data_IF_889139319951
#
_entry.id   IF_889139319951
#
_cell.length_a   1.000
_cell.length_b   1.000
_cell.length_c   1.000
_cell.angle_alpha   90.00
_cell.angle_beta   90.00
_cell.angle_gamma   90.00
#
_symmetry.space_group_name_H-M   'P 1'
#
loop_
_entity.id
_entity.type
_entity.pdbx_description
1 polymer ?
#
# COMPACT_ATOMS: atom_id res chain seq x y z
N UNK A 1 -19.15 5.97 -0.08
CA UNK A 1 -18.20 5.42 1.32
C UNK A 1 -16.83 4.47 0.98
N UNK A 2 -16.95 3.52 0.51
CA UNK A 2 -16.20 2.09 0.25
C UNK A 2 -14.74 2.89 -0.58
N UNK A 3 -14.93 3.32 -1.48
CA UNK A 3 -14.18 4.10 -2.62
C UNK A 3 -13.42 4.89 -1.95
N UNK A 4 -14.00 5.95 -1.53
CA UNK A 4 -13.67 7.55 -0.85
C UNK A 4 -12.90 7.43 0.49
N UNK A 5 -13.22 6.17 1.10
CA UNK A 5 -12.90 6.14 2.56
C UNK A 5 -11.38 5.38 2.35
N UNK A 6 -11.19 4.42 1.71
CA UNK A 6 -10.43 3.26 1.18
C UNK A 6 -9.66 3.99 0.48
N UNK A 7 -9.62 5.10 -0.29
CA UNK A 7 -9.07 6.62 -0.79
C UNK A 7 -8.03 7.36 0.40
N UNK A 8 -9.14 7.86 1.16
CA UNK A 8 -8.62 8.36 2.51
C UNK A 8 -7.55 7.68 3.26
N UNK A 9 -7.76 6.27 3.81
CA UNK A 9 -6.79 5.68 4.10
C UNK A 9 -5.43 5.27 3.56
N UNK A 10 -5.59 5.04 1.96
CA UNK A 10 -4.47 4.58 0.71
C UNK A 10 -3.83 6.06 1.03
N UNK A 11 -4.67 7.61 1.01
CA UNK A 11 -4.17 8.86 0.80
C UNK A 11 -2.93 8.85 2.22
N UNK A 12 -3.69 8.56 3.17
CA UNK A 12 -3.07 8.49 4.74
C UNK A 12 -1.90 7.74 4.77
N UNK A 13 -2.07 6.70 4.30
CA UNK A 13 -0.87 5.74 4.50
C UNK A 13 -0.01 5.63 3.33
N UNK A 14 -0.33 6.05 2.00
CA UNK A 14 0.56 7.10 1.14
C UNK A 14 0.83 7.78 1.19
N UNK A 15 0.13 9.13 2.12
CA UNK A 15 0.90 10.05 2.63
C UNK A 15 2.11 10.23 3.15
N UNK A 16 2.02 9.30 3.78
CA UNK A 16 3.37 8.37 5.36
C UNK A 16 4.11 7.69 4.47
N UNK A 17 3.64 7.98 2.93
CA UNK A 17 5.17 7.19 2.40
C UNK A 17 5.66 8.30 1.36
N UNK A 18 4.55 8.98 0.68
CA UNK A 18 4.81 10.40 -0.12
C UNK A 18 4.40 11.94 0.25
N UNK A 19 4.43 12.49 1.83
CA UNK A 19 4.15 13.55 1.49
C UNK A 19 3.42 14.12 3.05
N UNK A 20 3.72 14.30 4.14
CA UNK A 20 3.32 15.76 4.68
C UNK A 20 3.10 15.17 6.77
N UNK A 21 4.02 16.04 7.25
CA UNK A 21 4.07 16.02 9.13
C UNK A 21 2.46 16.62 9.20
N UNK A 22 2.76 17.41 10.85
CA UNK A 22 3.33 17.23 12.10
C UNK A 22 3.07 17.08 13.46
N UNK A 23 3.52 16.86 14.37
CA UNK A 23 3.36 16.66 15.85
C UNK A 23 3.03 18.20 16.82
N UNK A 24 2.07 18.17 17.55
CA UNK A 24 2.07 19.10 18.67
C UNK A 24 1.38 18.14 20.04
N UNK A 25 2.46 18.52 20.90
CA UNK A 25 2.26 17.92 22.67
C UNK A 25 1.16 18.46 23.42
N UNK A 26 0.68 17.71 24.35
CA UNK A 26 -0.64 18.18 25.02
C UNK A 26 -0.04 18.71 26.72
N UNK A 27 -0.34 19.55 26.85
CA UNK A 27 -0.96 20.12 28.29
C UNK A 27 -1.68 20.63 28.39
N UNK A 28 -3.51 19.81 28.63
CA UNK A 28 -4.52 21.29 28.96
C UNK A 28 -5.74 20.26 28.80
N UNK A 29 -6.19 19.27 28.83
CA UNK A 29 -7.50 18.64 28.18
C UNK A 29 -8.67 18.47 28.93
N UNK A 30 -8.77 18.74 30.45
CA UNK A 30 -9.76 18.64 31.04
C UNK A 30 -10.86 20.06 30.87
N UNK A 31 -10.58 21.05 30.55
CA UNK A 31 -11.02 22.58 31.17
C UNK A 31 -11.66 22.58 29.51
N UNK A 32 -11.48 22.36 28.89
CA UNK A 32 -12.18 22.91 27.32
C UNK A 32 -13.64 21.75 27.18
N UNK A 33 -13.48 20.16 27.14
CA UNK A 33 -14.61 20.04 26.82
C UNK A 33 -16.25 20.40 27.42
N UNK A 34 -15.65 21.02 28.86
CA UNK A 34 -17.19 21.18 29.45
C UNK A 34 -17.38 22.31 29.11
N UNK A 35 -16.26 23.45 28.82
CA UNK A 35 -16.66 25.19 28.52
C UNK A 35 -17.70 25.11 27.27
N UNK A 36 -17.27 24.20 26.24
CA UNK A 36 -17.64 24.51 24.74
C UNK A 36 -19.05 23.86 24.33
N UNK A 37 -19.46 22.87 25.29
CA UNK A 37 -21.07 22.26 25.09
C UNK A 37 -22.03 23.51 25.43
N UNK A 38 -21.52 24.10 27.14
CA UNK A 38 -22.41 25.32 27.94
C UNK A 38 -22.06 26.04 27.13
N UNK A 39 -20.78 26.90 26.10
CA UNK A 39 -20.60 28.17 26.00
C UNK A 39 -21.05 28.36 24.61
N UNK A 40 -21.51 27.13 23.91
CA UNK A 40 -21.36 27.26 21.85
C UNK A 40 -22.75 27.61 21.95
N UNK A 41 -23.81 27.00 22.97
CA UNK A 41 -25.44 27.43 22.53
C UNK A 41 -25.67 28.83 23.42
N UNK A 42 -24.64 29.74 24.26
CA UNK A 42 -25.07 30.49 24.94
C UNK A 42 -24.32 32.12 24.32
N UNK A 43 -22.77 31.83 23.71
CA UNK A 43 -22.02 33.23 23.32
C UNK A 43 -21.89 32.71 22.38
N UNK A 44 -22.71 32.95 20.64
CA UNK A 44 -22.55 32.74 19.26
C UNK A 44 -21.85 34.37 18.80
N UNK A 45 -21.35 35.04 19.54
CA UNK A 45 -20.19 36.39 18.96
C UNK A 45 -19.65 36.35 19.05
N UNK A 46 -18.65 35.45 19.47
CA UNK A 46 -16.96 35.22 19.65
C UNK A 46 -16.66 35.07 18.37
N UNK A 47 -15.87 36.16 17.82
CA UNK A 47 -15.59 36.58 16.73
C UNK A 47 -14.94 35.34 15.93
N UNK A 48 -15.35 34.43 15.00
CA UNK A 48 -14.74 33.19 14.23
C UNK A 48 -14.12 34.08 13.33
N UNK A 49 -14.04 35.09 12.78
CA UNK A 49 -13.67 36.03 12.05
C UNK A 49 -11.97 36.42 12.37
N UNK A 50 -11.56 36.11 13.32
CA UNK A 50 -10.06 36.23 13.51
C UNK A 50 -9.24 34.57 13.84
N UNK A 51 -10.23 33.51 13.89
CA UNK A 51 -9.50 32.39 13.80
C UNK A 51 -8.53 32.43 12.88
N UNK A 52 -7.46 31.56 12.86
CA UNK A 52 -6.77 30.49 11.71
C UNK A 52 -7.44 29.66 11.15
N UNK A 53 -7.12 30.06 9.66
CA UNK A 53 -7.76 28.81 8.64
C UNK A 53 -7.98 27.38 9.14
N UNK A 54 -6.80 26.81 10.10
CA UNK A 54 -7.08 25.71 10.50
C UNK A 54 -8.08 25.60 11.29
N UNK A 55 -8.01 26.52 12.65
CA UNK A 55 -8.92 26.67 13.50
C UNK A 55 -10.29 26.27 13.05
N UNK A 56 -10.32 27.18 12.02
CA UNK A 56 -11.67 27.37 11.25
C UNK A 56 -12.60 26.29 11.01
N UNK A 57 -11.35 25.45 10.05
CA UNK A 57 -11.90 24.21 9.58
C UNK A 57 -12.46 23.03 10.78
N UNK A 58 -11.57 22.94 11.75
CA UNK A 58 -12.09 22.05 12.59
C UNK A 58 -13.43 22.52 13.56
N UNK A 59 -13.72 23.68 13.53
CA UNK A 59 -14.62 24.52 14.28
C UNK A 59 -15.95 24.16 13.53
N UNK A 60 -15.58 24.09 12.32
CA UNK A 60 -16.89 23.96 10.75
C UNK A 60 -17.29 22.89 10.72
N UNK A 61 -16.30 21.76 11.04
CA UNK A 61 -16.49 20.40 11.04
C UNK A 61 -17.18 19.83 12.59
N UNK A 62 -16.32 20.15 13.89
CA UNK A 62 -17.54 19.95 14.91
C UNK A 62 -18.88 20.53 14.93
N UNK A 63 -18.91 21.95 14.58
CA UNK A 63 -20.03 22.16 14.54
C UNK A 63 -21.63 21.33 13.50
N UNK A 64 -20.72 20.37 12.70
CA UNK A 64 -21.74 20.10 11.49
C UNK A 64 -21.82 18.64 11.77
N UNK A 65 -20.81 17.99 12.76
CA UNK A 65 -21.13 16.59 13.24
C UNK A 65 -21.57 16.42 14.59
N UNK A 66 -21.23 17.38 15.75
CA UNK A 66 -21.55 17.46 16.84
C UNK A 66 -22.95 16.84 17.42
N UNK A 67 -24.17 17.28 16.23
CA UNK A 67 -25.57 17.18 15.98
C UNK A 67 -25.99 16.10 15.22
N UNK A 68 -24.91 15.44 14.36
CA UNK A 68 -25.20 14.26 13.60
C UNK A 68 -26.23 13.11 14.22
N UNK A 69 -27.57 13.31 13.15
CA UNK A 69 -28.19 12.34 13.59
C UNK A 69 -27.87 10.81 12.82
N UNK A 70 -27.58 10.06 13.76
CA UNK A 70 -27.29 8.58 12.97
C UNK A 70 -28.63 7.74 12.50
N UNK A 71 -30.01 8.65 13.31
CA UNK A 71 -30.98 7.41 12.81
C UNK A 71 -30.94 7.70 11.20
N UNK A 72 -30.53 8.41 10.07
CA UNK A 72 -30.59 8.75 8.84
C UNK A 72 -29.97 7.60 8.40
N UNK A 73 -28.84 7.14 8.92
CA UNK A 73 -27.83 5.64 8.62
C UNK A 73 -28.52 4.93 8.29
N UNK A 74 -28.48 4.00 6.86
CA UNK A 74 -29.42 3.03 6.81
C UNK A 74 -28.92 1.92 6.19
N UNK A 75 -28.79 0.51 6.25
CA UNK A 75 -27.84 -0.67 5.20
C UNK A 75 -26.49 -0.59 6.42
N UNK A 76 -25.71 -0.34 5.13
CA UNK A 76 -23.79 -0.79 5.68
C UNK A 76 -23.48 0.39 6.18
N UNK A 77 -24.12 1.76 5.80
CA UNK A 77 -23.27 2.96 6.46
C UNK A 77 -23.84 2.90 8.23
N UNK A 78 -25.30 2.56 8.47
CA UNK A 78 -25.79 2.16 9.81
C UNK A 78 -24.93 1.24 10.34
N UNK A 79 -24.60 0.01 10.19
CA UNK A 79 -23.62 -1.06 10.56
C UNK A 79 -22.15 -0.70 10.87
N UNK A 80 -21.52 0.08 9.80
CA UNK A 80 -20.03 0.60 10.07
C UNK A 80 -20.41 1.53 10.81
N UNK A 81 -21.30 2.47 11.28
CA UNK A 81 -21.47 3.68 12.52
C UNK A 81 -21.52 2.87 13.77
N UNK A 82 -22.52 1.85 13.53
CA UNK A 82 -22.63 1.29 15.10
C UNK A 82 -21.35 0.48 15.25
N UNK A 83 -20.72 -0.26 14.50
CA UNK A 83 -19.41 -0.33 14.82
C UNK A 83 -18.00 0.56 15.42
N UNK A 84 -18.10 1.53 14.94
CA UNK A 84 -17.18 2.41 15.15
C UNK A 84 -18.01 3.20 16.68
N UNK A 85 -18.94 2.93 17.09
CA UNK A 85 -19.59 2.96 18.41
C UNK A 85 -19.35 2.18 19.52
N UNK A 86 -19.38 0.59 19.15
CA UNK A 86 -19.15 -0.19 20.11
C UNK A 86 -17.49 -0.20 20.50
N UNK A 87 -16.47 -0.03 19.15
CA UNK A 87 -15.12 0.58 19.49
C UNK A 87 -14.81 1.20 20.11
N UNK A 88 -15.06 2.75 20.12
CA UNK A 88 -14.83 3.54 21.00
C UNK A 88 -15.21 3.52 21.77
N UNK A 89 -16.93 3.41 22.45
CA UNK A 89 -16.63 2.59 23.86
C UNK A 89 -15.62 1.47 24.28
N UNK A 90 -15.32 0.41 23.89
CA UNK A 90 -14.09 0.00 24.26
C UNK A 90 -13.00 0.65 24.22
N UNK A 91 -12.47 1.62 23.72
CA UNK A 91 -11.59 2.22 23.38
C UNK A 91 -11.33 3.42 24.66
N UNK A 92 -12.54 3.96 24.80
CA UNK A 92 -12.69 4.80 26.21
C UNK A 92 -13.14 4.01 27.45
N UNK A 93 -12.99 2.75 27.67
CA UNK A 93 -13.21 2.25 28.50
C UNK A 93 -11.70 2.20 28.83
N UNK A 94 -10.85 1.04 28.11
CA UNK A 94 -9.63 1.04 27.76
C UNK A 94 -8.59 1.79 28.39
N UNK A 95 -8.87 3.15 27.86
CA UNK A 95 -7.98 4.45 28.22
C UNK A 95 -8.32 5.19 29.45
N UNK A 96 -9.43 4.97 30.01
CA UNK A 96 -9.87 5.62 31.16
C UNK A 96 -10.39 7.10 30.78
N UNK A 97 -10.68 7.42 30.03
CA UNK A 97 -11.15 8.44 29.38
C UNK A 97 -11.74 9.72 29.96
N UNK A 98 -12.99 8.86 31.28
CA UNK A 98 -14.27 9.47 31.90
C UNK A 98 -14.83 10.20 30.64
N UNK A 99 -15.30 9.92 29.59
CA UNK A 99 -16.55 10.89 29.07
C UNK A 99 -17.46 9.82 29.20
N UNK A 100 -18.39 11.03 29.35
CA UNK A 100 -20.16 10.90 29.53
C UNK A 100 -20.56 10.57 28.01
N UNK A 101 -21.68 9.51 28.02
CA UNK A 101 -22.88 9.00 26.96
C UNK A 101 -22.67 9.93 25.87
N UNK A 102 -22.97 11.06 25.80
CA UNK A 102 -23.06 12.26 25.20
C UNK A 102 -21.96 12.73 24.71
N UNK A 103 -20.50 12.67 25.32
CA UNK A 103 -19.60 13.25 25.18
C UNK A 103 -18.65 11.82 23.92
N UNK A 104 -19.19 10.69 24.44
CA UNK A 104 -18.83 9.70 23.57
C UNK A 104 -19.55 9.81 21.99
N UNK A 105 -21.13 10.06 22.55
CA UNK A 105 -21.96 10.04 20.78
C UNK A 105 -21.08 10.85 19.84
N UNK A 106 -20.52 12.28 20.74
CA UNK A 106 -20.27 13.75 20.03
C UNK A 106 -18.81 13.08 19.43
N UNK A 107 -17.72 12.32 20.08
CA UNK A 107 -17.00 11.76 19.22
C UNK A 107 -16.90 10.59 18.44
N UNK A 108 -18.29 9.91 17.95
CA UNK A 108 -18.24 8.73 17.64
C UNK A 108 -18.70 10.07 16.06
N UNK A 109 -19.76 10.76 16.15
CA UNK A 109 -20.12 11.14 15.10
C UNK A 109 -18.70 12.55 14.76
N UNK A 110 -18.19 12.64 15.06
CA UNK A 110 -16.62 13.26 14.36
C UNK A 110 -16.06 12.15 13.62
N UNK A 111 -15.48 11.22 14.63
CA UNK A 111 -14.84 9.82 13.75
C UNK A 111 -15.58 9.30 12.39
N UNK A 112 -16.74 9.30 12.42
CA UNK A 112 -17.95 9.17 11.51
C UNK A 112 -17.70 10.47 10.05
N UNK A 113 -17.79 11.24 10.67
CA UNK A 113 -17.52 12.72 9.65
C UNK A 113 -16.15 12.77 8.98
N UNK A 114 -14.85 11.79 9.59
CA UNK A 114 -13.51 11.62 8.60
C UNK A 114 -13.93 10.85 8.28
N UNK A 115 -14.67 10.12 7.69
CA UNK A 115 -14.98 8.37 6.84
C UNK A 115 -15.92 9.21 5.68
N UNK A 116 -16.58 10.72 6.13
CA UNK A 116 -17.56 11.11 4.73
C UNK A 116 -16.73 12.06 4.20
N UNK A 117 -16.15 13.16 4.71
CA UNK A 117 -15.39 14.61 4.47
C UNK A 117 -13.57 14.49 4.39
N UNK A 118 -13.01 15.19 3.61
CA UNK A 118 -11.71 15.41 3.12
C UNK A 118 -11.36 16.37 4.24
N UNK A 119 -10.78 16.67 4.90
CA UNK A 119 -10.43 17.84 5.86
C UNK A 119 -8.55 17.89 5.97
N UNK A 120 -8.18 18.76 6.27
CA UNK A 120 -6.51 18.94 6.09
C UNK A 120 -5.74 18.27 7.07
N UNK A 121 -4.95 17.60 7.48
CA UNK A 121 -4.01 17.13 8.43
C UNK A 121 -4.13 17.86 9.74
N UNK A 122 -4.10 18.83 9.67
CA UNK A 122 -3.86 19.67 10.56
C UNK A 122 -5.34 19.99 11.51
N UNK A 123 -6.56 19.72 10.72
CA UNK A 123 -8.28 19.67 11.25
C UNK A 123 -8.09 18.32 11.79
N UNK A 124 -7.84 17.38 10.95
CA UNK A 124 -7.40 15.84 11.32
C UNK A 124 -6.71 15.49 12.66
N UNK A 125 -5.99 16.32 12.83
CA UNK A 125 -4.86 16.30 14.19
C UNK A 125 -5.98 16.94 15.42
N UNK A 126 -6.66 17.88 15.30
CA UNK A 126 -7.49 18.62 16.44
C UNK A 126 -8.88 17.65 16.57
N UNK A 127 -8.76 17.72 15.25
CA UNK A 127 -10.63 16.21 16.02
C UNK A 127 -9.85 15.26 16.44
N UNK A 128 -8.90 14.52 16.32
CA UNK A 128 -8.14 13.25 17.38
C UNK A 128 -8.31 13.46 18.52
N UNK A 129 -7.03 15.13 18.67
CA UNK A 129 -6.81 15.63 20.24
C UNK A 129 -8.36 15.97 20.73
N UNK A 130 -9.50 16.51 20.05
CA UNK A 130 -10.55 16.68 20.68
C UNK A 130 -11.51 15.45 21.29
N UNK A 131 -11.37 14.22 20.42
CA UNK A 131 -11.70 13.47 20.95
C UNK A 131 -11.06 12.41 22.04
N UNK A 132 -9.64 12.94 22.64
CA UNK A 132 -8.74 12.09 23.06
C UNK A 132 -8.05 10.91 22.65
N UNK A 133 -7.63 10.97 21.20
CA UNK A 133 -7.78 9.79 20.29
C UNK A 133 -5.97 9.75 19.86
N UNK A 134 -5.56 9.27 19.78
CA UNK A 134 -4.19 9.27 18.23
C UNK A 134 -4.29 8.59 17.25
N UNK A 135 -3.36 8.71 16.81
CA UNK A 135 -3.27 8.04 15.38
C UNK A 135 -3.63 6.33 15.66
N UNK A 136 -3.01 5.63 16.71
CA UNK A 136 -2.90 4.15 17.01
C UNK A 136 -4.73 3.79 17.51
N UNK A 137 -4.74 4.65 18.57
CA UNK A 137 -6.69 4.82 18.75
C UNK A 137 -7.65 4.74 17.81
N UNK A 138 -7.04 5.86 16.39
CA UNK A 138 -8.23 5.93 15.77
C UNK A 138 -8.06 4.97 14.39
N UNK A 139 -7.26 4.23 13.89
CA UNK A 139 -7.06 3.01 13.56
C UNK A 139 -7.38 1.96 14.04
N UNK A 140 -7.53 1.53 15.49
CA UNK A 140 -7.73 0.48 15.84
C UNK A 140 -9.73 0.76 16.37
N UNK A 141 -10.17 1.78 16.14
CA UNK A 141 -11.37 2.21 16.10
C UNK A 141 -12.39 2.17 15.25
N UNK A 142 -11.57 3.11 14.38
CA UNK A 142 -12.29 3.20 12.78
C UNK A 142 -11.99 2.62 11.91
N UNK A 143 -10.54 1.92 11.42
CA UNK A 143 -9.83 1.13 10.74
C UNK A 143 -10.74 -0.45 11.13
N UNK A 144 -10.81 -0.83 12.36
CA UNK A 144 -11.05 -2.13 12.67
C UNK A 144 -12.57 -1.92 12.87
N UNK A 145 -13.48 -0.95 12.83
CA UNK A 145 -14.71 -1.35 12.29
C UNK A 145 -15.19 -1.81 11.17
N UNK A 146 -14.45 -1.57 10.08
CA UNK A 146 -14.40 -2.48 8.90
C UNK A 146 -13.81 -3.62 8.20
N UNK A 147 -13.51 -4.19 9.60
CA UNK A 147 -12.75 -5.43 9.48
C UNK A 147 -13.70 -6.73 9.02
N UNK A 148 -14.89 -6.87 8.87
CA UNK A 148 -15.83 -8.09 7.96
C UNK A 148 -15.67 -7.27 6.89
N UNK A 149 -14.94 -6.58 6.14
CA UNK A 149 -14.68 -5.82 4.96
C UNK A 149 -13.09 -5.88 4.24
N UNK A 150 -12.42 -6.18 5.60
CA UNK A 150 -10.70 -6.12 5.61
C UNK A 150 -10.22 -7.58 5.20
N UNK A 151 -9.10 -7.82 4.47
CA UNK A 151 -9.06 -8.84 4.13
C UNK A 151 -7.55 -9.41 5.03
N UNK A 152 -7.11 -10.60 5.58
CA UNK A 152 -6.17 -10.83 6.57
C UNK A 152 -5.04 -10.28 6.24
N UNK A 153 -4.64 -9.57 5.33
CA UNK A 153 -3.34 -8.75 4.90
C UNK A 153 -3.81 -7.56 5.20
N UNK A 154 -4.69 -6.91 4.85
CA UNK A 154 -5.04 -5.56 5.35
C UNK A 154 -4.98 -4.99 6.65
N UNK A 155 -5.77 -5.98 7.28
CA UNK A 155 -5.57 -5.91 8.78
C UNK A 155 -3.83 -5.65 9.25
N UNK A 156 -3.56 -6.92 9.08
CA UNK A 156 -2.39 -6.82 9.15
C UNK A 156 -0.87 -5.62 9.05
N UNK A 157 -1.73 -5.36 7.97
CA UNK A 157 -0.81 -3.94 7.25
C UNK A 157 -0.96 -2.88 8.06
N UNK A 158 -2.43 -2.69 8.68
CA UNK A 158 -2.38 -1.79 9.59
C UNK A 158 -1.96 -2.06 10.83
N UNK A 159 -1.95 -3.21 11.38
CA UNK A 159 -1.54 -3.59 12.74
C UNK A 159 -0.37 -3.20 12.38
N UNK A 160 1.35 -3.56 11.34
CA UNK A 160 2.13 -2.58 11.21
C UNK A 160 2.66 -1.41 11.31
N UNK A 161 1.67 -0.43 10.40
CA UNK A 161 1.24 1.21 11.19
C UNK A 161 0.97 1.47 12.84
N UNK A 162 0.55 0.85 12.97
CA UNK A 162 0.12 1.26 14.17
C UNK A 162 0.96 1.02 15.30
N UNK A 163 2.04 0.05 14.71
CA UNK A 163 3.14 -0.53 15.72
C UNK A 163 4.26 0.52 15.22
N UNK A 164 4.26 1.17 13.76
CA UNK A 164 5.18 1.67 13.80
C UNK A 164 5.17 3.47 14.25
N UNK A 165 4.11 4.11 14.53
CA UNK A 165 3.83 4.96 15.27
C UNK A 165 4.18 4.86 16.40
N UNK A 166 3.49 3.42 17.46
CA UNK A 166 3.69 3.20 18.71
C UNK A 166 5.53 2.89 19.10
N UNK A 167 6.66 3.09 17.96
CA UNK A 167 7.71 2.81 17.87
C UNK A 167 8.56 3.36 18.36
N UNK A 168 9.12 3.43 19.96
CA UNK A 168 9.89 4.16 20.92
C UNK A 168 11.66 3.52 20.44
N UNK A 169 12.15 4.37 19.67
CA UNK A 169 13.76 3.81 18.81
C UNK A 169 14.65 4.08 20.75
N UNK A 170 14.00 5.09 21.51
CA UNK A 170 15.04 5.09 22.72
C UNK A 170 14.87 4.10 23.50
N UNK A 171 13.96 2.93 23.32
CA UNK A 171 13.46 1.79 24.41
C UNK A 171 14.50 0.65 24.16
N UNK A 172 14.75 0.17 22.32
CA UNK A 172 15.70 -0.40 21.91
C UNK A 172 16.38 -0.97 22.62
N UNK A 173 17.19 -2.29 22.32
CA UNK A 173 18.49 -2.53 22.87
C UNK A 173 19.53 -2.26 21.68
N UNK A 174 20.93 -2.30 21.91
CA UNK A 174 21.56 -1.90 20.71
C UNK A 174 21.61 -2.44 19.63
N UNK A 175 21.05 -3.70 19.55
CA UNK A 175 21.34 -4.63 18.35
C UNK A 175 20.34 -4.11 17.89
N UNK A 176 19.07 -4.02 18.64
CA UNK A 176 18.14 -3.66 17.67
C UNK A 176 18.24 -2.28 17.03
N UNK A 177 18.98 -0.98 17.90
CA UNK A 177 18.74 0.00 17.17
C UNK A 177 19.47 0.19 16.32
N UNK A 178 20.84 -0.73 16.47
CA UNK A 178 21.79 -0.48 14.90
C UNK A 178 20.66 -1.09 14.06
N UNK A 179 20.23 -1.92 13.41
CA UNK A 179 19.33 -2.95 13.16
C UNK A 179 18.29 -1.59 12.12
N UNK A 180 17.68 -0.74 13.19
CA UNK A 180 16.76 0.22 12.85
C UNK A 180 17.66 1.07 11.93
N UNK A 181 18.56 1.85 12.66
CA UNK A 181 19.53 2.80 11.96
C UNK A 181 19.94 2.18 10.38
N UNK A 182 20.00 1.04 10.22
CA UNK A 182 20.68 0.32 9.13
C UNK A 182 19.44 0.68 8.42
N UNK A 183 18.26 0.27 8.48
CA UNK A 183 17.05 0.54 7.55
C UNK A 183 16.57 1.66 7.16
N UNK A 184 16.89 2.80 8.28
CA UNK A 184 16.62 3.94 7.75
C UNK A 184 17.99 4.72 6.55
N UNK A 185 18.80 4.26 7.32
CA UNK A 185 19.98 4.52 6.39
C UNK A 185 19.51 4.14 5.06
N UNK A 186 19.58 2.59 5.20
CA UNK A 186 19.16 2.09 3.15
C UNK A 186 17.59 2.99 2.89
N UNK A 187 16.69 3.08 4.02
CA UNK A 187 15.25 3.95 3.12
C UNK A 187 15.84 5.39 2.69
N UNK A 188 17.01 6.07 3.56
CA UNK A 188 17.02 7.52 2.97
C UNK A 188 18.47 7.42 1.49
N UNK A 189 18.74 6.13 1.41
CA UNK A 189 19.51 6.01 0.20
C UNK A 189 18.84 5.71 -1.38
N UNK A 190 17.73 5.08 -0.68
CA UNK A 190 16.66 4.33 -1.96
C UNK A 190 15.63 6.16 -2.30
N UNK A 191 15.56 7.32 -1.38
CA UNK A 191 14.94 8.00 -1.56
C UNK A 191 15.67 8.75 -2.27
N UNK A 192 16.90 9.04 -2.11
CA UNK A 192 18.26 9.82 -2.73
C UNK A 192 18.35 9.30 -4.08
N UNK A 193 18.40 7.62 -4.39
CA UNK A 193 18.59 7.06 -5.70
C UNK A 193 17.71 7.27 -6.55
N UNK A 194 16.14 7.43 -5.97
CA UNK A 194 15.12 7.69 -7.32
C UNK A 194 14.21 9.08 -7.05
N UNK A 195 15.42 9.59 -6.68
CA UNK A 195 15.30 11.33 -6.18
C UNK A 195 13.66 11.68 -5.60
N UNK A 196 13.02 10.71 -4.69
CA UNK A 196 12.00 11.25 -4.33
C UNK A 196 11.96 12.30 -2.68
N UNK A 197 11.24 13.16 -3.22
CA UNK A 197 10.58 14.27 -2.28
C UNK A 197 10.39 13.36 -0.89
N UNK A 198 11.07 12.88 -0.24
CA UNK A 198 10.75 12.45 1.49
C UNK A 198 11.36 13.14 2.42
N UNK A 199 10.51 13.59 3.32
CA UNK A 199 11.36 14.38 4.80
C UNK A 199 11.34 13.12 6.08
N UNK A 200 12.17 13.12 6.56
CA UNK A 200 13.36 12.78 7.84
C UNK A 200 12.13 11.58 8.50
N UNK A 201 10.98 12.64 8.93
CA UNK A 201 10.07 11.67 9.65
C UNK A 201 9.23 10.32 8.88
N UNK A 202 9.13 10.71 7.41
CA UNK A 202 8.57 9.74 6.43
C UNK A 202 9.90 8.84 6.46
N UNK A 203 11.07 9.38 6.06
CA UNK A 203 11.76 7.99 6.04
C UNK A 203 11.96 7.18 7.19
N UNK A 204 11.45 7.59 8.39
CA UNK A 204 11.61 6.89 9.73
C UNK A 204 10.51 6.36 10.01
N UNK A 205 9.53 6.63 9.06
CA UNK A 205 8.16 5.72 9.25
C UNK A 205 8.60 4.34 8.30
N UNK A 206 8.85 4.59 7.41
CA UNK A 206 9.00 3.32 6.13
C UNK A 206 10.05 2.21 7.22
N UNK A 207 11.34 2.90 8.10
CA UNK A 207 12.07 2.13 8.55
C UNK A 207 11.48 1.41 10.10
N UNK A 208 10.50 2.15 10.33
CA UNK A 208 9.79 1.90 11.44
C UNK A 208 8.58 0.68 10.99
N UNK A 209 8.12 0.36 9.51
CA UNK A 209 7.05 -0.20 9.23
C UNK A 209 8.48 -1.71 8.92
N UNK A 210 8.98 -1.64 8.40
CA UNK A 210 10.38 -2.75 8.01
C UNK A 210 10.99 -3.21 9.23
N UNK A 211 10.87 -2.50 10.26
CA UNK A 211 11.64 -3.07 11.49
C UNK A 211 10.56 -3.57 11.69
N UNK A 212 9.27 -3.30 12.18
CA UNK A 212 7.99 -4.12 12.61
C UNK A 212 8.24 -5.40 11.89
N UNK A 213 7.77 -5.20 10.78
CA UNK A 213 7.68 -6.36 9.99
C UNK A 213 8.86 -7.57 9.94
N UNK A 214 10.35 -7.13 10.43
CA UNK A 214 11.17 -7.70 10.80
C UNK A 214 10.93 -7.96 12.47
N UNK A 215 10.72 -7.97 13.13
CA UNK A 215 10.48 -7.45 14.01
C UNK A 215 9.65 -9.15 14.43
N UNK A 216 8.34 -8.61 14.05
CA UNK A 216 6.92 -9.82 14.18
C UNK A 216 7.80 -10.67 13.22
N UNK A 217 8.22 -11.21 12.67
CA UNK A 217 8.94 -12.03 11.83
C UNK A 217 8.47 -13.68 12.84
N UNK A 218 8.75 -13.09 14.16
CA UNK A 218 8.17 -14.34 14.86
C UNK A 218 6.91 -14.77 15.14
N UNK A 219 5.87 -14.14 14.08
CA UNK A 219 4.28 -14.33 14.03
C UNK A 219 4.08 -14.47 12.36
N UNK A 220 4.36 -13.65 11.97
CA UNK A 220 3.79 -13.28 10.56
C UNK A 220 4.17 -14.49 9.36
N UNK A 221 3.44 -15.00 8.49
CA UNK A 221 3.21 -15.85 7.68
C UNK A 221 4.15 -15.58 6.52
N UNK A 222 4.95 -16.37 6.26
CA UNK A 222 5.19 -15.89 4.84
C UNK A 222 4.91 -15.43 3.66
N UNK A 223 3.79 -16.08 3.07
CA UNK A 223 2.47 -15.48 2.77
C UNK A 223 1.90 -14.24 2.88
N UNK A 224 1.48 -13.85 4.84
CA UNK A 224 1.49 -12.67 5.05
C UNK A 224 2.36 -11.28 4.45
N UNK A 225 3.43 -11.99 4.90
CA UNK A 225 4.70 -10.75 5.01
C UNK A 225 4.64 -10.32 3.48
N UNK A 226 4.43 -11.35 2.27
CA UNK A 226 5.17 -11.15 1.03
C UNK A 226 3.52 -10.42 0.19
N UNK A 227 2.67 -10.54 0.91
CA UNK A 227 1.34 -9.77 0.64
C UNK A 227 0.89 -8.31 1.03
N UNK A 228 1.93 -8.25 2.69
CA UNK A 228 2.11 -7.04 2.76
C UNK A 228 3.17 -5.86 1.98
N UNK A 229 4.29 -6.68 1.62
CA UNK A 229 5.44 -6.29 0.82
C UNK A 229 5.18 -5.51 -0.87
N UNK A 230 3.94 -6.41 -0.75
CA UNK A 230 3.23 -6.18 -2.62
C UNK A 230 2.17 -5.13 -2.26
N UNK A 231 1.30 -5.23 -0.88
CA UNK A 231 0.43 -3.73 -0.58
C UNK A 231 1.46 -2.43 -0.22
N UNK A 232 2.01 -2.73 -0.29
CA UNK A 232 3.55 -1.48 0.06
C UNK A 232 3.46 -0.72 -1.35
N UNK A 233 3.33 -1.93 -2.48
CA UNK A 233 3.85 -1.22 -3.63
C UNK A 233 5.63 -1.54 -4.07
N UNK A 234 6.02 -1.91 -2.84
CA UNK A 234 6.89 -2.20 -3.11
C UNK A 234 7.64 -3.83 -3.91
N UNK A 235 8.72 -3.55 -4.56
CA UNK A 235 8.52 -5.05 -4.87
C UNK A 235 9.79 -6.10 -4.10
N UNK A 236 9.83 -7.20 -4.55
CA UNK A 236 10.83 -7.83 -3.63
C UNK A 236 12.39 -7.42 -3.73
N UNK A 237 12.69 -7.39 -5.17
CA UNK A 237 14.12 -6.73 -5.06
C UNK A 237 14.71 -5.26 -4.48
N UNK A 238 13.97 -4.59 -4.16
CA UNK A 238 13.26 -3.45 -3.69
C UNK A 238 13.34 -3.10 -2.00
N UNK A 239 12.39 -4.52 -1.44
CA UNK A 239 12.68 -5.00 -0.43
C UNK A 239 13.91 -5.26 0.34
N UNK A 240 14.52 -6.31 -0.96
CA UNK A 240 15.75 -6.75 -0.16
C UNK A 240 17.16 -5.70 0.14
N UNK A 241 17.12 -4.55 -0.95
CA UNK A 241 17.66 -3.62 -0.97
C UNK A 241 17.51 -2.37 0.58
N UNK A 242 16.15 -2.56 0.81
CA UNK A 242 16.08 -2.08 2.13
C UNK A 242 16.28 -2.60 3.01
N UNK A 243 16.14 -4.13 3.29
CA UNK A 243 16.35 -4.76 4.12
C UNK A 243 17.66 -5.04 4.16
N UNK A 244 18.47 -4.84 3.41
CA UNK A 244 19.78 -5.47 3.27
C UNK A 244 20.45 -6.59 4.00
N UNK A 245 21.10 -6.78 4.88
CA UNK A 245 21.83 -8.08 5.29
C UNK A 245 20.78 -8.98 6.25
N UNK A 246 19.65 -8.24 6.94
CA UNK A 246 18.27 -8.81 7.18
C UNK A 246 17.54 -9.50 6.77
N UNK A 247 17.48 -8.98 4.97
CA UNK A 247 17.10 -10.04 4.04
C UNK A 247 17.42 -11.58 4.04
N UNK A 248 18.41 -12.11 4.44
CA UNK A 248 18.79 -13.14 4.85
C UNK A 248 17.92 -14.13 5.70
N UNK A 249 17.74 -13.11 6.53
CA UNK A 249 16.85 -14.14 7.67
C UNK A 249 15.03 -14.33 6.77
N UNK A 250 14.97 -13.35 6.04
CA UNK A 250 13.18 -13.91 5.07
C UNK A 250 13.84 -14.58 4.09
N UNK A 251 15.00 -14.80 3.35
CA UNK A 251 15.41 -15.47 1.83
C UNK A 251 14.34 -16.88 1.88
N UNK A 252 14.66 -17.41 2.77
CA UNK A 252 13.97 -19.03 3.18
C UNK A 252 12.42 -19.00 3.44
N UNK A 253 12.19 -17.73 3.40
CA UNK A 253 10.34 -16.90 3.81
C UNK A 253 10.07 -16.27 2.24
N UNK A 254 10.60 -16.15 1.50
CA UNK A 254 10.20 -15.33 0.47
C UNK A 254 9.65 -16.68 -0.55
N UNK A 255 8.38 -17.24 -0.53
CA UNK A 255 7.47 -17.76 -1.79
C UNK A 255 8.65 -17.87 -2.53
N UNK A 256 9.21 -19.04 -3.48
CA UNK A 256 9.24 -19.17 -4.71
C UNK A 256 8.20 -18.56 -6.04
N UNK A 257 6.97 -18.83 -5.38
CA UNK A 257 5.29 -18.76 -5.70
C UNK A 257 5.66 -16.47 -5.84
N UNK A 258 6.33 -16.03 -5.00
CA UNK A 258 6.09 -14.64 -5.17
C UNK A 258 6.68 -14.01 -5.78
N UNK A 259 7.83 -14.67 -6.30
CA UNK A 259 8.98 -14.09 -7.65
C UNK A 259 7.86 -14.06 -9.23
N UNK A 260 8.05 -15.63 -8.83
CA UNK A 260 6.93 -16.09 -9.86
C UNK A 260 5.92 -15.87 -10.43
N UNK A 261 5.16 -14.78 -9.21
CA UNK A 261 4.19 -14.00 -9.18
C UNK A 261 4.15 -12.53 -10.04
N UNK A 262 5.33 -12.32 -9.34
CA UNK A 262 5.71 -10.79 -9.97
C UNK A 262 6.05 -11.40 -11.59
N UNK A 263 6.95 -11.98 -11.78
CA UNK A 263 7.28 -12.74 -13.24
C UNK A 263 5.64 -12.99 -14.11
N UNK A 264 5.08 -13.19 -13.25
CA UNK A 264 3.85 -13.31 -14.28
C UNK A 264 2.88 -12.22 -14.48
N UNK A 265 2.89 -11.33 -13.43
CA UNK A 265 1.77 -10.51 -13.19
C UNK A 265 3.09 -8.99 -14.44
N UNK A 266 4.18 -9.17 -14.25
CA UNK A 266 4.42 -8.16 -14.88
C UNK A 266 4.47 -8.68 -16.54
N UNK A 267 5.07 -10.00 -17.01
CA UNK A 267 4.46 -10.69 -18.31
C UNK A 267 2.99 -10.10 -18.77
N UNK A 268 2.24 -10.17 -17.74
CA UNK A 268 0.89 -10.01 -17.99
C UNK A 268 0.71 -8.50 -18.78
N UNK A 269 1.18 -7.73 -18.19
CA UNK A 269 0.37 -5.83 -17.57
C UNK A 269 1.11 -5.75 -19.02
N UNK A 270 2.61 -5.84 -19.46
CA UNK A 270 3.42 -5.68 -20.54
C UNK A 270 2.75 -6.11 -21.64
N UNK A 271 1.86 -7.69 -21.55
CA UNK A 271 2.07 -8.20 -22.44
C UNK A 271 0.30 -7.53 -23.18
N UNK A 272 -0.60 -7.51 -22.76
CA UNK A 272 -1.95 -7.35 -22.90
C UNK A 272 -2.12 -5.79 -22.09
N UNK A 273 -1.74 -5.30 -21.57
CA UNK A 273 -1.96 -3.94 -21.63
C UNK A 273 -3.57 -3.90 -20.36
N UNK A 274 -3.07 -4.96 -19.66
CA UNK A 274 -4.36 -5.64 -19.16
C UNK A 274 -3.84 -6.20 -17.64
N UNK A 275 -4.84 -5.75 -16.57
CA UNK A 275 -4.44 -6.58 -15.08
C UNK A 275 -5.31 -7.76 -15.57
N UNK A 276 -4.56 -8.91 -14.79
CA UNK A 276 -4.85 -10.34 -14.45
C UNK A 276 -5.49 -9.99 -13.31
N UNK A 277 -6.81 -10.77 -12.96
CA UNK A 277 -7.16 -10.48 -11.53
C UNK A 277 -6.27 -11.82 -11.06
N UNK A 278 -6.02 -11.17 -9.32
CA UNK A 278 -5.31 -12.11 -8.65
C UNK A 278 -5.06 -13.39 -8.35
N UNK A 279 -6.34 -14.12 -8.79
CA UNK A 279 -6.61 -15.44 -8.66
C UNK A 279 -6.26 -16.08 -9.98
N UNK A 280 -6.28 -15.55 -10.69
CA UNK A 280 -5.78 -16.12 -12.24
C UNK A 280 -3.80 -15.92 -12.32
N UNK A 281 -3.65 -15.00 -12.09
CA UNK A 281 -2.12 -15.28 -11.83
C UNK A 281 -1.19 -15.99 -10.66
N UNK A 282 -2.33 -16.48 -9.91
CA UNK A 282 -2.27 -17.15 -8.91
C UNK A 282 -2.08 -18.84 -9.06
N UNK A 283 -2.82 -18.77 -9.66
CA UNK A 283 -3.41 -20.39 -10.72
C UNK A 283 -2.54 -20.15 -11.84
N UNK A 284 -1.25 -19.69 -12.43
CA UNK A 284 -0.75 -19.64 -13.23
C UNK A 284 1.15 -19.75 -12.53
N UNK A 285 1.74 -18.85 -11.47
CA UNK A 285 2.32 -19.10 -10.60
C UNK A 285 2.57 -20.15 -9.70
N UNK A 286 1.52 -20.89 -9.50
CA UNK A 286 1.65 -22.35 -9.06
C UNK A 286 1.91 -23.46 -9.87
N UNK A 287 1.25 -23.68 -11.27
CA UNK A 287 1.66 -24.33 -11.90
C UNK A 287 3.38 -23.91 -12.55
N UNK A 288 3.60 -22.69 -12.60
CA UNK A 288 4.88 -22.89 -13.16
C UNK A 288 6.08 -23.08 -12.08
N UNK A 289 5.34 -22.59 -10.65
CA UNK A 289 6.61 -23.68 -9.22
C UNK A 289 6.21 -24.83 -9.35
N UNK A 290 4.88 -25.74 -9.66
CA UNK A 290 5.20 -26.68 -9.85
C UNK A 290 5.55 -27.59 -10.55
N UNK A 291 6.53 -27.30 -12.10
CA UNK A 291 6.99 -27.30 -13.32
C UNK A 291 5.73 -28.24 -14.03
N UNK A 292 4.96 -27.45 -13.69
CA UNK A 292 3.65 -28.00 -14.38
C UNK A 292 3.48 -27.20 -15.76
N UNK A 293 4.04 -26.00 -15.69
CA UNK A 293 3.82 -25.28 -16.90
C UNK A 293 5.41 -24.67 -16.57
N UNK A 294 6.10 -24.91 -18.41
CA UNK A 294 7.40 -23.99 -18.38
C UNK A 294 7.48 -22.82 -18.35
N UNK A 295 8.67 -22.10 -18.45
CA UNK A 295 8.56 -20.56 -18.56
C UNK A 295 8.57 -20.57 -20.03
N UNK A 296 8.71 -21.05 -21.36
CA UNK A 296 8.17 -20.84 -22.76
C UNK A 296 6.62 -21.46 -22.79
N UNK A 297 6.51 -22.47 -22.20
CA UNK A 297 5.03 -22.70 -22.31
C UNK A 297 4.34 -21.25 -21.98
N UNK A 298 4.13 -21.10 -20.85
CA UNK A 298 4.31 -19.60 -20.20
C UNK A 298 3.54 -18.81 -21.41
N UNK A 299 4.68 -18.26 -21.58
CA UNK A 299 5.52 -16.76 -22.19
C UNK A 299 4.25 -17.18 -23.92
N UNK A 300 4.80 -18.84 -24.19
CA UNK A 300 3.84 -18.68 -25.74
C UNK A 300 2.28 -18.67 -25.17
N UNK A 301 1.87 -19.19 -24.08
CA UNK A 301 0.45 -18.58 -23.97
C UNK A 301 0.26 -17.32 -24.15
N UNK A 302 1.02 -16.29 -23.59
CA UNK A 302 0.73 -14.80 -23.58
C UNK A 302 0.55 -14.76 -25.14
N UNK A 303 1.25 -15.07 -26.27
CA UNK A 303 1.56 -14.55 -27.16
C UNK A 303 0.48 -15.48 -27.81
N UNK A 304 -0.71 -15.85 -27.18
CA UNK A 304 -2.04 -16.71 -28.04
C UNK A 304 -2.63 -16.05 -27.86
N UNK A 305 -2.49 -14.79 -26.85
CA UNK A 305 -3.70 -13.91 -26.67
C UNK A 305 -4.04 -13.06 -27.81
N UNK A 306 -5.34 -12.82 -28.19
CA UNK A 306 -5.67 -11.50 -29.02
C UNK A 306 -5.56 -10.32 -28.74
N UNK A 307 -5.39 -10.12 -27.48
CA UNK A 307 -4.46 -8.49 -26.76
C UNK A 307 -2.91 -8.31 -27.50
N UNK A 308 -2.52 -9.23 -27.16
CA UNK A 308 -1.05 -8.90 -27.80
C UNK A 308 -0.71 -8.45 -29.08
N UNK A 309 -1.48 -8.50 -29.87
CA UNK A 309 -1.34 -7.96 -31.24
C UNK A 309 -1.92 -6.73 -31.52
N UNK A 310 -2.72 -6.23 -30.21
CA UNK A 310 -3.38 -5.06 -30.72
C UNK A 310 -2.44 -3.63 -31.47
N UNK A 311 -1.47 -3.70 -31.06
CA UNK A 311 -0.24 -2.75 -31.92
C UNK A 311 0.17 -3.56 -32.83
N UNK A 312 -0.11 -3.04 -34.01
CA UNK A 312 0.54 -3.27 -35.75
C UNK A 312 1.40 -2.74 -35.79
N UNK A 313 2.80 -1.98 -34.45
CA UNK A 313 4.15 -1.54 -35.19
C UNK A 313 5.22 -2.60 -34.33
N UNK A 314 5.97 -2.53 -35.92
CA UNK A 314 6.95 -3.92 -35.42
C UNK A 314 7.61 -3.37 -34.61
N UNK A 315 8.13 -2.53 -34.10
CA UNK A 315 9.20 -1.86 -33.11
C UNK A 315 8.39 -2.63 -31.75
N UNK A 316 7.03 -1.59 -31.63
CA UNK A 316 6.69 -2.13 -30.47
C UNK A 316 6.26 -3.43 -29.91
N UNK A 317 6.11 -4.39 -31.01
CA UNK A 317 6.19 -5.81 -30.71
C UNK A 317 7.48 -6.28 -29.97
N UNK A 318 8.90 -5.77 -30.92
CA UNK A 318 10.22 -6.23 -30.45
C UNK A 318 10.39 -5.64 -29.08
N UNK A 319 9.72 -4.59 -28.66
CA UNK A 319 9.62 -4.31 -26.88
C UNK A 319 8.81 -4.83 -26.15
N UNK A 320 8.01 -4.94 -26.62
CA UNK A 320 6.59 -6.21 -25.81
C UNK A 320 7.86 -7.55 -26.04
N UNK A 321 8.38 -7.73 -26.70
CA UNK A 321 9.18 -8.88 -26.44
C UNK A 321 10.09 -9.21 -25.48
N UNK A 322 10.80 -8.48 -25.51
CA UNK A 322 12.07 -7.92 -24.45
C UNK A 322 11.94 -7.98 -23.44
N UNK A 323 10.31 -7.30 -23.10
CA UNK A 323 10.08 -6.63 -21.93
C UNK A 323 9.30 -7.97 -21.21
N UNK A 324 8.70 -8.81 -22.19
CA UNK A 324 8.29 -10.01 -21.77
C UNK A 324 8.82 -11.10 -21.05
N UNK A 325 10.28 -11.61 -22.37
CA UNK A 325 11.19 -12.52 -21.93
C UNK A 325 12.39 -12.31 -21.65
N UNK A 326 12.64 -11.33 -21.26
CA UNK A 326 14.09 -10.97 -21.02
C UNK A 326 13.69 -10.10 -19.78
N UNK A 327 13.02 -9.28 -19.25
CA UNK A 327 12.50 -8.15 -18.34
C UNK A 327 13.40 -6.79 -18.28
N UNK A 328 13.38 -6.42 -19.97
CA UNK A 328 14.23 -5.37 -19.80
C UNK A 328 13.52 -4.52 -21.21
N UNK A 329 14.19 -3.57 -21.07
CA UNK A 329 13.92 -2.54 -22.54
C UNK A 329 15.32 -3.10 -23.36
N UNK A 330 14.71 -2.99 -24.76
CA UNK A 330 15.72 -3.55 -25.67
C UNK A 330 16.32 -2.04 -26.23
N UNK A 331 18.00 -2.83 -26.01
CA UNK A 331 18.73 -1.74 -27.19
C UNK A 331 18.84 -1.58 -28.26
N UNK A 332 19.39 -0.10 -28.66
CA UNK A 332 18.74 0.19 -30.09
C UNK A 332 19.43 -0.90 -30.88
N UNK A 333 20.50 -1.57 -30.81
CA UNK A 333 20.95 -2.68 -31.50
C UNK A 333 20.30 -4.28 -31.55
N UNK A 334 19.61 -4.43 -30.65
CA UNK A 334 18.42 -5.20 -30.56
C UNK A 334 17.56 -4.93 -31.20
N UNK A 335 16.95 -3.73 -31.32
CA UNK A 335 15.57 -3.25 -31.96
C UNK A 335 15.68 -3.52 -33.47
N UNK A 336 16.77 -2.89 -34.35
CA UNK A 336 16.99 -2.92 -35.22
C UNK A 336 17.49 -4.40 -35.70
N UNK A 337 18.33 -5.07 -34.91
CA UNK A 337 18.58 -6.35 -35.53
C UNK A 337 17.17 -7.13 -35.27
N UNK A 338 16.04 -7.31 -34.28
CA UNK A 338 15.10 -8.20 -34.20
C UNK A 338 13.82 -7.69 -35.02
N UNK A 339 13.42 -6.07 -35.63
CA UNK A 339 12.43 -5.54 -36.46
C UNK A 339 13.22 -5.66 -38.02
N UNK A 340 14.36 -6.03 -38.24
CA UNK A 340 14.70 -6.70 -39.60
C UNK A 340 14.62 -8.08 -39.57
N UNK A 341 14.35 -8.86 -38.94
CA UNK A 341 14.74 -10.25 -38.52
C UNK A 341 13.01 -10.77 -38.87
N UNK A 342 12.08 -9.96 -37.74
CA UNK A 342 9.95 -9.66 -38.32
C UNK A 342 9.97 -9.29 -39.83
N UNK A 343 10.58 -8.72 -39.80
CA UNK A 343 10.07 -7.72 -41.60
C UNK A 343 10.70 -8.91 -42.76
N UNK A 344 12.18 -9.62 -42.51
CA UNK A 344 12.06 -11.19 -43.40
C UNK A 344 11.12 -11.64 -43.39
N UNK A 345 10.60 -12.22 -42.02
CA UNK A 345 9.94 -13.34 -42.11
C UNK A 345 8.45 -13.24 -42.50
N UNK A 346 8.30 -11.80 -42.20
CA UNK A 346 6.77 -11.45 -42.72
C UNK A 346 6.60 -10.99 -44.35
N UNK A 347 7.92 -10.62 -45.11
CA UNK A 347 8.11 -10.51 -46.21
C UNK A 347 8.63 -11.97 -47.17
N UNK A 348 8.62 -13.18 -46.22
CA UNK A 348 8.66 -14.02 -46.93
C UNK A 348 7.38 -14.88 -46.73
N UNK A 349 6.67 -14.33 -46.41
CA UNK A 349 5.41 -14.60 -46.23
C UNK A 349 4.53 -14.79 -45.28
N UNK A 350 5.36 -15.28 -43.77
CA UNK A 350 4.57 -15.67 -42.58
C UNK A 350 3.80 -14.95 -42.28
N UNK A 351 2.69 -14.81 -41.49
CA UNK A 351 1.58 -14.04 -40.66
C UNK A 351 2.54 -13.40 -39.65
N UNK A 352 2.36 -12.06 -39.41
CA UNK A 352 3.07 -11.48 -38.36
C UNK A 352 2.74 -12.02 -36.55
N UNK A 353 2.00 -12.58 -36.40
CA UNK A 353 1.06 -13.94 -35.31
C UNK A 353 2.62 -14.90 -35.58
N UNK A 354 2.67 -15.43 -36.63
CA UNK A 354 3.86 -16.51 -36.47
C UNK A 354 5.47 -16.34 -36.79
N UNK A 355 5.51 -14.91 -37.15
CA UNK A 355 6.51 -14.59 -37.46
C UNK A 355 7.29 -13.62 -35.66
N UNK A 356 6.38 -13.08 -35.46
CA UNK A 356 6.64 -13.11 -33.93
C UNK A 356 6.91 -14.22 -32.99
N UNK A 357 5.72 -14.99 -33.15
CA UNK A 357 6.35 -16.85 -32.32
C UNK A 357 7.61 -17.19 -32.53
N UNK A 358 8.48 -16.99 -33.95
CA UNK A 358 9.35 -17.17 -34.25
C UNK A 358 10.77 -16.73 -33.28
N UNK A 359 10.26 -15.30 -33.43
CA UNK A 359 11.43 -14.55 -32.66
C UNK A 359 11.57 -14.28 -31.45
N UNK A 360 10.44 -14.75 -30.36
CA UNK A 360 10.00 -15.26 -28.95
C UNK A 360 11.01 -16.09 -28.89
N UNK A 361 10.54 -17.93 -29.78
CA UNK A 361 11.32 -18.88 -29.72
C UNK A 361 12.74 -18.81 -29.62
N UNK A 362 13.73 -17.75 -30.54
CA UNK A 362 14.86 -17.58 -30.82
C UNK A 362 15.41 -16.73 -29.93
N UNK A 363 14.49 -15.92 -28.86
CA UNK A 363 14.87 -15.18 -27.71
C UNK A 363 14.74 -16.49 -26.48
N UNK A 364 13.69 -16.87 -26.38
CA UNK A 364 13.71 -17.93 -25.27
C UNK A 364 15.03 -18.64 -25.82
N UNK A 365 15.35 -19.17 -26.84
CA UNK A 365 16.81 -19.98 -27.34
C UNK A 365 17.73 -19.46 -26.03
N UNK A 366 18.14 -18.16 -26.44
CA UNK A 366 18.96 -16.97 -25.75
C UNK A 366 19.73 -17.82 -24.23
N UNK A 367 20.77 -17.71 -24.06
CA UNK A 367 21.81 -17.90 -22.56
C UNK A 367 20.77 -16.94 -21.69
N UNK A 368 20.75 -15.57 -21.89
CA UNK A 368 20.01 -14.47 -20.82
C UNK A 368 18.19 -14.89 -20.89
N UNK A 369 17.63 -15.95 -21.35
CA UNK A 369 16.57 -16.31 -20.62
C UNK A 369 16.93 -17.87 -20.55
N UNK A 370 17.75 -18.23 -20.36
CA UNK A 370 18.18 -19.34 -19.33
C UNK A 370 18.46 -19.04 -18.02
N UNK A 371 19.26 -18.00 -18.29
CA UNK A 371 19.80 -17.62 -16.37
C UNK A 371 18.75 -16.70 -15.60
N UNK A 372 17.40 -15.97 -16.94
CA UNK A 372 16.09 -15.95 -16.11
C UNK A 372 15.57 -16.80 -15.42
N UNK A 373 15.09 -18.07 -16.57
CA UNK A 373 14.41 -18.94 -15.82
C UNK A 373 15.16 -20.07 -14.48
N UNK A 374 16.71 -19.85 -14.34
CA UNK A 374 17.25 -20.52 -13.59
C UNK A 374 17.38 -19.38 -12.40
N UNK A 375 17.47 -18.20 -12.26
CA UNK A 375 17.31 -17.18 -11.54
C UNK A 375 15.66 -16.82 -9.94
N UNK A 376 14.77 -17.42 -11.25
CA UNK A 376 13.54 -17.53 -10.86
C UNK A 376 13.14 -19.06 -10.40
N UNK A 377 14.08 -19.58 -10.33
CA UNK A 377 14.00 -21.15 -9.89
C UNK A 377 12.61 -22.02 -10.59
N UNK A 378 12.32 -21.68 -12.40
CA UNK A 378 11.67 -21.86 -13.27
C UNK A 378 11.92 -23.38 -13.80
N UNK A 379 11.26 -24.23 -14.37
CA UNK A 379 11.42 -25.25 -15.59
C UNK A 379 11.65 -24.78 -16.87
N UNK A 380 12.90 -24.92 -17.59
CA UNK A 380 12.72 -24.20 -19.35
C UNK A 380 12.03 -24.86 -20.05
#
# INVERSE_FOLDING_TARGET
MKRKFLKLVITLSLSVCFGLGSLVGGVGRQALATSVTESVAAESEVMVEDLDSTSKEFYDFLTKYSDFDSSKLNGEDKKLYDNITKNFATYVTDNELGLSAEEQKVAVNLLWGLGEEDVSDEAFDEILAYVGMDMSGFVKVVIFSFQEELTDVEVEFYNLIIKSHELDVTKLTEDQKKIFDTLKSNASKFVAKYELELEEDEIFEIASILYNMMDSSTKLSTKLLTEVVYYLGIDFSLFEELSGEFFEKFKDYVPSTSVIFDYVNIAYAIALDHDMSAEDIDNIAVKLSEGNLTAKEFVLGILDQDGFYSDNNVSDLVNKLYNVILLRNVDEDGLKFWNSKLDELVKGGKSTKDAVKYVANEMMGSDEFKAIVEDFGLKY
#
